data_IF_172534695672
#
_entry.id   IF_172534695672
#
_cell.length_a   1.000
_cell.length_b   1.000
_cell.length_c   1.000
_cell.angle_alpha   90.00
_cell.angle_beta   90.00
_cell.angle_gamma   90.00
#
_symmetry.space_group_name_H-M   'P 1'
#
loop_
_entity.id
_entity.type
_entity.pdbx_description
1 polymer ?
#
# COMPACT_ATOMS: atom_id res chain seq x y z
N UNK A 1 12.71 16.97 -14.78
CA UNK A 1 12.97 16.17 -15.43
C UNK A 1 13.56 14.96 -14.31
N UNK A 2 14.62 15.74 -14.00
CA UNK A 2 16.18 14.85 -12.81
C UNK A 2 15.34 14.42 -11.36
N UNK A 3 14.87 16.37 -11.14
CA UNK A 3 14.62 15.98 -9.91
C UNK A 3 13.23 15.13 -9.39
N UNK A 4 12.50 15.06 -10.06
CA UNK A 4 11.52 13.94 -10.11
C UNK A 4 11.47 12.45 -9.93
N UNK A 5 12.04 12.38 -10.75
CA UNK A 5 13.36 11.52 -10.86
C UNK A 5 14.28 10.49 -9.83
N UNK A 6 14.82 11.73 -8.87
CA UNK A 6 15.68 11.41 -8.02
C UNK A 6 14.86 11.57 -6.15
N UNK A 7 13.98 11.98 -6.03
CA UNK A 7 12.91 12.43 -5.29
C UNK A 7 12.39 10.66 -5.55
N UNK A 8 11.98 10.15 -6.27
CA UNK A 8 11.23 8.46 -6.47
C UNK A 8 11.88 7.82 -5.79
N UNK A 9 13.75 7.85 -6.14
CA UNK A 9 14.93 6.80 -5.99
C UNK A 9 15.19 6.82 -4.79
N UNK A 10 14.76 8.55 -3.69
CA UNK A 10 14.95 8.51 -2.45
C UNK A 10 14.00 7.70 -1.32
N UNK A 11 12.49 7.85 -2.52
CA UNK A 11 11.59 7.63 -1.92
C UNK A 11 11.01 6.06 -1.63
N UNK A 12 11.61 5.25 -2.54
CA UNK A 12 11.31 4.03 -2.27
C UNK A 12 11.76 3.25 -1.66
N UNK A 13 12.84 2.94 -0.95
CA UNK A 13 13.52 2.32 -0.08
C UNK A 13 12.78 2.69 1.87
N UNK A 14 12.21 4.07 1.55
CA UNK A 14 11.31 4.21 2.97
C UNK A 14 10.26 3.70 2.86
N UNK A 15 9.33 4.13 1.82
CA UNK A 15 8.03 3.29 1.58
C UNK A 15 8.10 1.76 1.58
N UNK A 16 9.22 0.97 1.60
CA UNK A 16 9.48 -0.72 1.73
C UNK A 16 9.84 -0.91 2.62
N UNK A 17 10.57 -0.08 3.56
CA UNK A 17 10.88 0.14 5.21
C UNK A 17 9.51 -0.01 5.59
N UNK A 18 8.92 1.50 5.46
CA UNK A 18 7.72 1.16 6.62
C UNK A 18 6.76 -0.04 5.80
N UNK A 19 6.46 -0.01 5.30
CA UNK A 19 5.57 -1.46 4.91
C UNK A 19 5.92 -2.93 5.54
N UNK A 20 7.35 -3.20 5.36
CA UNK A 20 8.01 -4.07 5.95
C UNK A 20 7.82 -4.61 7.50
N UNK A 21 7.74 -2.82 8.20
CA UNK A 21 7.81 -2.19 9.60
C UNK A 21 6.06 -2.96 10.20
N UNK A 22 5.56 -2.56 9.47
CA UNK A 22 4.02 -2.77 9.83
C UNK A 22 3.72 -4.16 9.53
N UNK A 23 4.26 -4.98 8.80
CA UNK A 23 4.21 -6.18 8.36
C UNK A 23 4.57 -7.09 9.39
N UNK A 24 6.39 -6.88 10.39
CA UNK A 24 6.65 -7.63 10.94
C UNK A 24 5.82 -7.38 12.42
N UNK A 25 5.60 -5.95 12.74
CA UNK A 25 4.94 -5.80 14.09
C UNK A 25 3.28 -6.76 13.68
N UNK A 26 2.75 -6.80 12.78
CA UNK A 26 1.71 -7.89 12.66
C UNK A 26 1.66 -8.86 12.66
N UNK A 27 2.91 -9.37 12.63
CA UNK A 27 3.12 -11.13 12.86
C UNK A 27 3.65 -10.98 14.46
N UNK A 28 4.13 -10.24 14.84
CA UNK A 28 4.66 -10.55 16.18
C UNK A 28 3.44 -10.11 17.58
N UNK A 29 2.25 -9.53 16.86
CA UNK A 29 1.10 -9.04 17.55
C UNK A 29 0.52 -10.29 17.65
N UNK A 30 0.27 -10.66 16.02
CA UNK A 30 -0.68 -12.02 16.24
C UNK A 30 0.14 -13.16 16.95
N UNK A 31 1.41 -13.47 16.88
CA UNK A 31 2.26 -14.40 17.82
C UNK A 31 1.90 -14.38 19.19
N UNK A 32 1.97 -13.06 19.63
CA UNK A 32 1.65 -12.61 21.04
C UNK A 32 0.80 -12.94 21.74
N UNK A 33 -0.45 -13.00 20.69
CA UNK A 33 -2.16 -13.03 20.99
C UNK A 33 -2.50 -14.31 20.88
N UNK A 34 -1.50 -15.55 19.92
CA UNK A 34 -2.41 -16.63 20.00
C UNK A 34 -3.22 -16.72 18.77
N UNK A 35 -3.40 -15.85 17.55
CA UNK A 35 -4.54 -15.64 16.87
C UNK A 35 -3.33 -15.90 15.52
N UNK A 36 -4.18 -16.62 14.43
CA UNK A 36 -4.15 -16.36 12.89
C UNK A 36 -3.57 -14.66 12.46
N UNK A 37 -2.89 -15.07 11.39
CA UNK A 37 -2.26 -14.15 10.60
C UNK A 37 -3.45 -12.91 10.45
N UNK A 38 -3.33 -11.70 10.29
CA UNK A 38 -4.61 -10.76 9.55
C UNK A 38 -4.00 -10.12 8.53
N UNK A 39 -5.03 -9.59 7.88
CA UNK A 39 -4.46 -9.02 6.54
C UNK A 39 -4.42 -7.40 6.33
N UNK A 40 -3.21 -7.02 5.88
CA UNK A 40 -3.23 -5.60 6.19
C UNK A 40 -4.03 -4.85 4.52
N UNK A 41 -4.56 -4.06 4.91
CA UNK A 41 -5.40 -3.39 4.07
C UNK A 41 -4.39 -1.51 4.03
N UNK A 42 -3.81 -1.42 3.22
CA UNK A 42 -2.77 -0.22 2.99
C UNK A 42 -4.15 0.64 2.69
N UNK A 43 -4.30 1.90 3.71
CA UNK A 43 -4.77 2.92 2.87
C UNK A 43 -4.39 4.04 2.03
N UNK A 44 -4.79 3.76 1.04
CA UNK A 44 -4.00 4.74 -0.29
C UNK A 44 -4.86 6.09 -0.28
N UNK A 45 -5.45 6.22 -0.30
CA UNK A 45 -6.49 7.92 -0.30
C UNK A 45 -5.56 8.83 -0.18
N UNK A 46 -5.66 10.10 -0.90
CA UNK A 46 -4.17 10.84 -1.42
C UNK A 46 -3.06 10.35 -1.53
N UNK A 47 -2.86 9.46 -1.92
CA UNK A 47 -0.95 9.05 -2.19
C UNK A 47 -1.23 9.14 -3.62
N UNK A 48 -0.28 9.36 -4.33
CA UNK A 48 -0.04 8.92 -6.21
C UNK A 48 0.48 7.70 -6.48
N UNK A 49 -0.05 7.03 -7.37
CA UNK A 49 -0.09 6.07 -7.81
C UNK A 49 1.47 5.21 -7.97
N UNK A 50 2.25 6.22 -8.16
CA UNK A 50 3.95 5.56 -7.55
C UNK A 50 3.55 5.13 -6.45
N UNK A 51 3.30 5.20 -5.57
CA UNK A 51 3.87 5.10 -3.81
C UNK A 51 2.89 3.67 -3.67
N UNK A 52 1.79 3.75 -4.74
CA UNK A 52 1.12 2.22 -4.60
C UNK A 52 1.42 1.13 -5.10
N UNK A 53 2.36 1.92 -6.30
CA UNK A 53 2.95 0.66 -7.49
C UNK A 53 4.73 0.32 -6.49
N UNK A 54 5.11 0.91 -5.73
CA UNK A 54 5.98 0.55 -4.73
C UNK A 54 5.53 -0.41 -3.65
N UNK A 55 4.48 -0.18 -3.25
CA UNK A 55 4.37 -1.06 -2.28
C UNK A 55 3.66 -2.43 -2.72
N UNK A 56 3.01 -2.60 -4.38
CA UNK A 56 2.70 -3.27 -4.94
C UNK A 56 4.05 -4.22 -5.50
N UNK A 57 4.79 -4.12 -5.67
CA UNK A 57 6.22 -4.22 -6.29
C UNK A 57 6.62 -5.19 -4.81
N UNK A 58 6.14 -4.19 -3.62
CA UNK A 58 6.97 -5.39 -2.70
C UNK A 58 6.07 -6.16 -1.77
N UNK A 59 5.04 -6.47 -2.96
CA UNK A 59 4.24 -7.78 -2.14
C UNK A 59 2.78 -7.32 -1.88
N UNK A 60 3.08 -5.50 -1.53
CA UNK A 60 0.84 -5.44 -1.19
C UNK A 60 0.02 -6.01 -2.13
N UNK A 61 -0.90 -6.30 -1.54
CA UNK A 61 -2.33 -6.35 -2.91
C UNK A 61 -3.38 -5.91 -2.16
N UNK A 62 -3.60 -5.27 -1.09
CA UNK A 62 -4.56 -4.90 -0.25
C UNK A 62 -4.80 -3.92 -0.47
N UNK A 63 -5.24 -2.40 -0.65
CA UNK A 63 -5.62 -1.25 -0.66
C UNK A 63 -7.04 -0.75 -0.56
N UNK A 64 -6.88 0.15 0.33
CA UNK A 64 -7.58 0.67 0.93
C UNK A 64 -7.97 1.89 -0.11
N UNK A 65 -9.30 2.85 -0.42
CA UNK A 65 -9.75 4.33 -0.62
C UNK A 65 -11.10 4.58 -0.16
N UNK A 66 -10.80 6.18 0.03
CA UNK A 66 -11.91 6.70 0.77
C UNK A 66 -13.14 6.96 -0.19
N UNK A 67 -12.67 7.51 -1.65
CA UNK A 67 -13.27 7.97 -2.79
C UNK A 67 -13.72 6.87 -3.74
N UNK A 68 -15.19 7.11 -4.58
CA UNK A 68 -15.37 6.11 -5.52
C UNK A 68 -14.45 6.29 -6.72
N UNK A 69 -14.46 7.26 -6.94
CA UNK A 69 -13.37 8.28 -8.22
C UNK A 69 -12.22 8.01 -8.29
N UNK A 70 -11.60 8.29 -6.97
CA UNK A 70 -9.86 7.69 -7.01
C UNK A 70 -10.05 6.41 -7.26
N UNK A 71 -11.14 5.21 -6.47
CA UNK A 71 -10.66 4.06 -6.67
C UNK A 71 -10.83 3.36 -7.98
N UNK A 72 -12.04 3.69 -8.29
CA UNK A 72 -12.08 3.51 -9.99
C UNK A 72 -10.74 4.15 -11.12
N UNK A 73 -10.35 5.57 -10.72
CA UNK A 73 -9.43 5.81 -11.75
C UNK A 73 -7.73 4.67 -11.03
N UNK A 74 -7.99 4.60 -10.28
CA UNK A 74 -6.74 3.89 -9.50
C UNK A 74 -6.70 2.46 -9.92
N UNK A 75 -7.75 1.55 -9.99
CA UNK A 75 -8.04 0.37 -10.64
C UNK A 75 -7.67 0.73 -12.13
N UNK A 76 -7.92 1.53 -12.90
CA UNK A 76 -7.96 1.36 -14.25
C UNK A 76 -6.16 1.77 -14.55
N UNK A 77 -5.59 2.18 -13.73
CA UNK A 77 -3.91 2.51 -13.78
C UNK A 77 -3.12 1.58 -13.29
N UNK A 78 -3.63 1.35 -12.23
CA UNK A 78 -2.46 0.03 -11.35
C UNK A 78 -3.04 -1.46 -11.68
N UNK A 79 -2.18 -2.57 -11.52
CA UNK A 79 -2.18 -4.33 -11.67
C UNK A 79 -3.37 -4.43 -11.30
N UNK A 80 -4.03 -5.38 -11.99
CA UNK A 80 -5.58 -6.04 -11.79
C UNK A 80 -5.96 -6.58 -10.94
N UNK A 81 -4.65 -7.11 -10.62
CA UNK A 81 -4.75 -8.18 -9.07
C UNK A 81 -4.78 -7.47 -7.89
N UNK A 82 -4.81 -6.50 -7.75
CA UNK A 82 -4.91 -5.34 -6.39
C UNK A 82 -5.98 -5.61 -6.13
N UNK A 83 -6.65 -6.00 -4.52
CA UNK A 83 -8.05 -6.10 -3.81
C UNK A 83 -7.93 -4.57 -3.84
N UNK A 84 -8.85 -3.95 -4.28
CA UNK A 84 -9.31 -3.13 -3.80
C UNK A 84 -10.69 -2.59 -2.61
N UNK A 85 -10.57 -2.24 -1.60
CA UNK A 85 -11.24 -2.05 -0.62
C UNK A 85 -12.12 -0.74 -0.76
N UNK A 86 -13.19 -0.21 -0.85
CA UNK A 86 -13.63 1.42 -0.35
C UNK A 86 -13.66 1.06 1.08
N UNK A 87 -13.53 2.19 1.37
CA UNK A 87 -13.68 2.42 3.29
C UNK A 87 -14.02 3.61 3.52
N UNK A 88 -14.63 4.50 2.77
CA UNK A 88 -15.04 5.35 2.87
C UNK A 88 -16.35 5.56 3.26
N UNK A 89 -16.62 6.73 4.48
CA UNK A 89 -18.34 6.74 4.78
C UNK A 89 -19.27 7.51 3.98
#
# INVERSE_FOLDING_TARGET
MEAVVALREEMEPAIVSALRGVINQMEAASQAAGRDPVTLCAVSKTKPDEMIQTCYDAGQRVFGENHVQDLVGKSQRLPKDIEWHFIGR
#
